data_IF_484230748895
#
_entry.id   IF_484230748895
#
_cell.length_a   1.000
_cell.length_b   1.000
_cell.length_c   1.000
_cell.angle_alpha   90.00
_cell.angle_beta   90.00
_cell.angle_gamma   90.00
#
_symmetry.space_group_name_H-M   'P 1'
#
loop_
_entity.id
_entity.type
_entity.pdbx_description
1 polymer ?
#
# COMPACT_ATOMS: atom_id res chain seq x y z
N UNK A 1 -21.78 -1.72 38.07
CA UNK A 1 -21.07 -0.25 37.56
C UNK A 1 -19.66 -1.20 36.62
N UNK A 2 -20.26 -1.28 35.20
CA UNK A 2 -18.96 -2.20 34.85
C UNK A 2 -17.47 -1.60 35.09
N UNK A 3 -16.53 -2.72 34.54
CA UNK A 3 -14.63 -2.57 35.52
C UNK A 3 -14.35 -1.67 34.13
N UNK A 4 -15.49 -1.61 32.76
CA UNK A 4 -14.70 -0.65 31.65
C UNK A 4 -15.15 0.74 31.95
N UNK A 5 -15.79 1.22 32.53
CA UNK A 5 -16.46 2.54 32.50
C UNK A 5 -15.51 3.47 33.84
N UNK A 6 -14.89 2.20 34.63
CA UNK A 6 -14.36 2.61 36.01
C UNK A 6 -12.39 3.37 35.56
N UNK A 7 -12.04 2.19 34.58
CA UNK A 7 -10.86 2.58 33.81
C UNK A 7 -11.08 3.64 32.70
N UNK A 8 -12.16 3.55 31.86
CA UNK A 8 -12.47 5.34 31.28
C UNK A 8 -12.57 6.28 32.09
N UNK A 9 -12.96 6.58 33.28
CA UNK A 9 -13.21 7.38 34.08
C UNK A 9 -11.76 7.65 34.35
N UNK A 10 -11.08 6.89 35.15
CA UNK A 10 -10.01 7.03 35.41
C UNK A 10 -8.21 7.65 34.55
N UNK A 11 -8.69 7.50 32.85
CA UNK A 11 -7.91 7.95 32.24
C UNK A 11 -8.37 9.29 31.63
N UNK A 12 -9.93 9.62 32.06
CA UNK A 12 -10.55 11.01 31.48
C UNK A 12 -9.55 11.91 32.34
N UNK A 13 -9.05 12.92 31.88
CA UNK A 13 -8.82 14.32 32.62
C UNK A 13 -9.63 15.03 33.46
N UNK A 14 -9.32 15.41 34.45
CA UNK A 14 -10.50 15.61 34.90
C UNK A 14 -11.73 16.38 34.43
N UNK A 15 -12.58 15.87 34.00
CA UNK A 15 -14.09 16.38 33.33
C UNK A 15 -15.03 17.04 34.58
N UNK A 16 -14.67 18.75 34.07
CA UNK A 16 -15.56 19.60 35.07
C UNK A 16 -16.63 20.20 33.51
N UNK A 17 -17.70 19.79 33.20
CA UNK A 17 -18.64 20.11 32.30
C UNK A 17 -18.80 21.82 32.92
N UNK A 18 -18.49 22.44 31.98
CA UNK A 18 -19.08 24.17 32.49
C UNK A 18 -20.82 24.36 31.64
N UNK A 19 -21.81 23.85 32.59
CA UNK A 19 -22.80 24.00 32.02
C UNK A 19 -22.93 25.58 31.80
N UNK A 20 -22.25 26.84 31.28
CA UNK A 20 -22.45 28.27 31.05
C UNK A 20 -21.84 27.82 29.52
N UNK A 21 -21.47 27.05 29.18
CA UNK A 21 -20.75 26.88 27.89
C UNK A 21 -21.48 25.65 27.04
N UNK A 22 -21.92 26.23 25.85
CA UNK A 22 -22.22 25.49 24.51
C UNK A 22 -21.32 24.26 24.56
N UNK A 23 -21.84 22.72 24.00
CA UNK A 23 -20.74 22.20 23.44
C UNK A 23 -20.13 22.71 22.59
N UNK A 24 -18.78 22.40 21.69
CA UNK A 24 -18.16 22.38 20.88
C UNK A 24 -17.33 21.62 20.06
N UNK A 25 -17.67 21.14 19.06
CA UNK A 25 -16.68 20.08 18.43
C UNK A 25 -15.32 20.89 17.85
N UNK A 26 -14.20 19.91 18.42
CA UNK A 26 -12.60 20.65 18.25
C UNK A 26 -11.97 19.76 17.85
N UNK A 27 -11.28 19.93 16.69
CA UNK A 27 -9.99 18.98 16.04
C UNK A 27 -8.36 19.01 16.84
N UNK A 28 -8.85 17.82 18.24
CA UNK A 28 -7.44 18.15 18.83
C UNK A 28 -5.91 18.19 18.02
N UNK A 29 -5.83 17.98 16.48
CA UNK A 29 -4.82 17.70 16.17
C UNK A 29 -4.08 19.04 15.76
N UNK A 30 -4.98 20.14 15.80
CA UNK A 30 -4.18 21.82 15.56
C UNK A 30 -5.05 22.88 17.01
N UNK A 31 -3.87 23.11 17.27
CA UNK A 31 -4.26 24.09 18.46
C UNK A 31 -5.02 24.85 18.44
N UNK A 32 -5.88 25.40 17.44
CA UNK A 32 -6.87 26.32 17.17
C UNK A 32 -8.14 25.63 17.57
N UNK A 33 -8.29 24.23 17.17
CA UNK A 33 -9.32 23.08 17.32
C UNK A 33 -9.99 23.12 15.97
N UNK A 34 -9.95 23.90 14.99
CA UNK A 34 -10.11 24.01 13.44
C UNK A 34 -10.16 22.71 12.67
N UNK A 35 -11.18 22.06 12.04
CA UNK A 35 -10.77 20.88 10.93
C UNK A 35 -10.86 21.36 9.91
N UNK A 36 -9.60 20.76 8.99
CA UNK A 36 -9.44 20.97 8.19
C UNK A 36 -8.98 19.56 6.90
N UNK A 37 -9.06 19.46 5.57
CA UNK A 37 -8.60 18.30 5.12
C UNK A 37 -7.34 18.45 5.05
N UNK A 38 -6.59 19.30 4.91
CA UNK A 38 -5.51 19.62 5.24
C UNK A 38 -4.33 19.13 6.88
N UNK A 39 -5.28 19.50 8.17
CA UNK A 39 -4.43 19.11 8.98
C UNK A 39 -5.36 17.30 9.18
N UNK A 40 -5.91 17.13 9.03
CA UNK A 40 -6.40 16.11 8.53
C UNK A 40 -5.57 14.85 7.98
N UNK A 41 -5.12 15.31 6.80
CA UNK A 41 -3.98 14.61 6.23
C UNK A 41 -2.24 14.55 7.19
N UNK A 42 -1.97 15.89 7.04
CA UNK A 42 -0.92 15.85 8.18
C UNK A 42 -0.87 15.01 9.12
N UNK A 43 -2.41 15.24 9.77
CA UNK A 43 -2.32 13.77 11.26
C UNK A 43 -2.15 12.89 10.66
N UNK A 44 -2.68 12.07 9.59
CA UNK A 44 -2.68 10.86 9.50
C UNK A 44 -1.38 10.71 8.14
N UNK A 45 -0.84 11.59 7.72
CA UNK A 45 0.98 11.42 7.04
C UNK A 45 1.79 10.75 8.39
N UNK A 46 2.08 9.61 8.57
CA UNK A 46 3.15 9.49 8.85
C UNK A 46 4.89 9.62 8.19
N UNK A 47 5.80 10.42 8.52
CA UNK A 47 6.83 10.59 7.55
C UNK A 47 7.41 9.25 7.39
N UNK A 48 7.60 8.34 5.91
CA UNK A 48 8.48 7.71 5.83
C UNK A 48 9.92 8.24 4.70
N UNK A 49 10.95 7.45 4.76
CA UNK A 49 12.13 7.84 4.16
C UNK A 49 11.62 7.05 2.31
N UNK A 50 11.97 8.04 1.41
CA UNK A 50 12.12 7.89 0.76
C UNK A 50 12.35 6.41 -0.13
N UNK A 51 11.55 5.47 -0.60
CA UNK A 51 11.99 4.20 -1.12
C UNK A 51 12.95 4.31 -2.42
N UNK A 52 13.75 3.78 -2.82
CA UNK A 52 14.98 3.54 -4.32
C UNK A 52 14.38 3.58 -5.30
N UNK A 53 13.26 2.54 -5.28
CA UNK A 53 12.16 2.27 -6.74
C UNK A 53 11.43 3.08 -6.70
N UNK A 54 11.36 4.36 -5.77
CA UNK A 54 10.04 5.96 -6.46
C UNK A 54 10.14 6.23 -7.37
N UNK A 55 11.60 6.69 -8.23
CA UNK A 55 11.44 7.61 -9.52
C UNK A 55 11.30 6.49 -10.61
N UNK A 56 11.58 4.91 -10.38
CA UNK A 56 11.27 4.19 -11.79
C UNK A 56 9.59 3.77 -11.57
N UNK A 57 8.68 3.97 -10.67
CA UNK A 57 7.57 3.79 -10.41
C UNK A 57 6.64 4.91 -10.91
N UNK A 58 7.20 6.47 -10.45
CA UNK A 58 6.21 7.33 -10.79
C UNK A 58 7.11 8.44 -11.22
N UNK A 59 8.13 8.11 -12.27
CA UNK A 59 8.31 9.31 -13.10
C UNK A 59 7.64 10.02 -14.05
N UNK A 60 7.58 11.21 -14.30
CA UNK A 60 6.68 12.04 -14.26
C UNK A 60 6.14 11.39 -15.77
N UNK A 61 6.52 11.01 -17.05
CA UNK A 61 5.80 10.26 -17.97
C UNK A 61 5.66 8.77 -18.24
N UNK A 62 5.45 8.35 -16.99
CA UNK A 62 4.47 7.31 -16.40
C UNK A 62 3.53 6.84 -16.92
N UNK A 63 3.16 5.57 -17.33
CA UNK A 63 1.55 5.27 -18.04
C UNK A 63 1.14 4.83 -16.41
N UNK A 64 0.11 5.34 -15.84
CA UNK A 64 -0.44 5.21 -14.79
C UNK A 64 -1.02 3.25 -14.57
N UNK A 65 -1.60 2.63 -15.26
CA UNK A 65 -1.74 1.42 -15.56
C UNK A 65 0.00 0.74 -14.94
N UNK A 66 0.80 1.13 -15.82
CA UNK A 66 2.28 0.31 -15.39
C UNK A 66 2.72 0.66 -14.07
N UNK A 67 3.27 1.79 -13.79
CA UNK A 67 3.45 1.99 -12.60
C UNK A 67 2.74 1.12 -11.44
N UNK A 68 1.41 1.15 -11.35
CA UNK A 68 0.35 0.37 -10.22
C UNK A 68 0.75 -1.24 -10.29
N UNK A 69 1.08 -1.49 -12.00
CA UNK A 69 1.37 -2.97 -11.74
C UNK A 69 2.71 -3.37 -11.16
N UNK A 70 3.98 -2.32 -11.23
CA UNK A 70 5.43 -2.45 -11.07
C UNK A 70 5.12 -2.33 -9.78
N UNK A 71 4.65 -1.16 -9.15
CA UNK A 71 4.16 -1.05 -7.73
C UNK A 71 3.76 -2.51 -7.24
N UNK A 72 3.21 -2.88 -7.74
CA UNK A 72 2.23 -4.18 -7.16
C UNK A 72 3.32 -5.22 -7.26
N UNK A 73 3.81 -5.06 -8.37
CA UNK A 73 5.29 -6.36 -8.49
C UNK A 73 6.60 -6.02 -7.34
N UNK A 74 6.76 -4.84 -7.19
CA UNK A 74 7.96 -4.65 -6.25
C UNK A 74 7.55 -4.86 -5.19
N UNK A 75 6.34 -5.03 -4.42
CA UNK A 75 5.40 -5.48 -3.41
C UNK A 75 5.46 -6.37 -3.26
N UNK A 76 5.34 -7.60 -3.73
CA UNK A 76 4.69 -9.01 -3.99
C UNK A 76 3.78 -9.14 -4.07
N UNK A 77 3.05 -8.29 -4.58
CA UNK A 77 1.30 -8.13 -4.46
C UNK A 77 1.00 -8.15 -5.55
N UNK A 78 1.35 -8.55 -6.95
CA UNK A 78 0.83 -9.04 -8.08
C UNK A 78 0.60 -10.50 -7.82
N UNK A 79 -0.61 -10.57 -8.07
CA UNK A 79 -1.36 -11.88 -8.11
C UNK A 79 -0.51 -13.00 -9.31
N UNK A 80 0.62 -13.37 -9.18
CA UNK A 80 1.27 -15.29 -9.58
C UNK A 80 0.49 -16.41 -9.32
N UNK A 81 0.62 -17.52 -9.87
CA UNK A 81 0.07 -18.37 -9.81
C UNK A 81 0.22 -19.36 -8.55
N UNK A 82 1.50 -18.76 -7.88
CA UNK A 82 2.02 -19.22 -6.58
C UNK A 82 0.71 -18.96 -5.50
N UNK A 83 0.75 -17.67 -5.74
CA UNK A 83 0.09 -16.58 -4.38
C UNK A 83 -1.63 -16.92 -5.12
N UNK A 84 -2.09 -17.36 -6.15
CA UNK A 84 -3.35 -18.15 -6.30
C UNK A 84 -3.62 -19.62 -6.00
N UNK A 85 -2.48 -20.33 -6.05
CA UNK A 85 -2.70 -21.96 -5.77
C UNK A 85 -2.90 -21.74 -4.38
N UNK A 86 -2.55 -20.60 -3.18
CA UNK A 86 -2.67 -20.38 -1.69
C UNK A 86 -4.09 -20.74 -1.51
N UNK A 87 -5.05 -19.76 -2.52
CA UNK A 87 -6.52 -19.52 -2.16
C UNK A 87 -7.33 -21.06 -3.07
N UNK A 88 -6.82 -21.11 -4.25
CA UNK A 88 -7.35 -22.50 -4.58
C UNK A 88 -6.33 -23.34 -5.65
N UNK A 89 -6.51 -24.81 -4.54
CA UNK A 89 -5.09 -25.55 -4.74
C UNK A 89 -5.41 -26.19 -5.92
N UNK A 90 -6.55 -26.13 -6.89
CA UNK A 90 -6.73 -27.41 -7.91
C UNK A 90 -5.31 -26.36 -9.65
N UNK A 91 -5.64 -24.91 -8.90
CA UNK A 91 -4.58 -24.00 -10.13
C UNK A 91 -3.66 -24.67 -10.38
N UNK A 92 -2.81 -24.99 -11.16
CA UNK A 92 -1.68 -25.29 -11.36
C UNK A 92 -0.91 -23.91 -11.17
N UNK A 93 0.61 -24.35 -11.02
CA UNK A 93 1.65 -23.37 -10.44
C UNK A 93 2.46 -22.82 -11.54
N UNK A 94 2.79 -23.92 -12.48
CA UNK A 94 3.49 -23.42 -13.11
C UNK A 94 3.13 -22.38 -14.43
N UNK A 95 4.63 -21.69 -14.53
CA UNK A 95 4.35 -20.25 -15.09
C UNK A 95 3.35 -20.63 -16.70
N UNK A 96 2.64 -19.69 -17.17
CA UNK A 96 1.70 -19.66 -18.47
C UNK A 96 2.78 -19.10 -19.03
N UNK A 97 4.36 -18.71 -19.35
CA UNK A 97 4.92 -18.30 -20.77
C UNK A 97 5.67 -19.10 -20.83
N UNK A 98 6.21 -20.14 -20.03
CA UNK A 98 7.53 -20.81 -20.19
C UNK A 98 7.08 -22.40 -19.71
N UNK A 99 5.75 -22.66 -19.08
CA UNK A 99 5.40 -24.08 -18.31
C UNK A 99 6.25 -24.93 -17.86
N UNK A 100 7.72 -24.44 -17.61
CA UNK A 100 8.62 -25.19 -17.48
C UNK A 100 9.12 -24.88 -15.60
N UNK A 101 8.48 -23.98 -15.09
CA UNK A 101 8.76 -23.72 -13.36
C UNK A 101 7.77 -23.10 -12.75
N UNK A 102 7.47 -23.04 -11.56
CA UNK A 102 6.27 -22.61 -11.14
C UNK A 102 6.51 -21.01 -10.98
N UNK A 103 5.38 -20.42 -11.38
CA UNK A 103 4.95 -18.93 -11.69
C UNK A 103 5.31 -18.41 -10.27
N UNK A 104 6.57 -17.44 -10.32
CA UNK A 104 6.82 -16.57 -8.56
C UNK A 104 7.53 -14.85 -9.60
N UNK A 105 6.57 -14.16 -8.81
CA UNK A 105 7.80 -12.90 -9.33
C UNK A 105 8.70 -12.95 -9.96
N UNK A 106 9.62 -13.28 -9.43
CA UNK A 106 11.17 -13.51 -9.30
C UNK A 106 11.67 -14.57 -10.85
N UNK A 107 10.41 -15.92 -11.14
CA UNK A 107 10.74 -16.28 -12.35
C UNK A 107 9.98 -15.24 -13.24
N UNK A 108 8.98 -14.99 -13.07
CA UNK A 108 8.46 -14.58 -13.87
C UNK A 108 8.97 -12.77 -14.59
N UNK A 109 9.78 -11.74 -13.77
CA UNK A 109 10.67 -10.72 -14.42
C UNK A 109 11.89 -10.91 -14.56
N UNK A 110 12.65 -11.93 -13.96
CA UNK A 110 14.23 -12.35 -13.85
C UNK A 110 14.78 -13.74 -14.80
N UNK A 111 13.99 -14.75 -14.33
CA UNK A 111 14.14 -15.98 -14.73
C UNK A 111 13.76 -16.56 -16.01
N UNK A 112 12.60 -15.95 -16.01
CA UNK A 112 11.73 -16.86 -16.87
C UNK A 112 12.59 -16.79 -18.42
N UNK A 113 12.75 -18.32 -19.47
CA UNK A 113 13.22 -18.29 -20.59
C UNK A 113 12.61 -17.33 -21.61
N UNK A 114 11.12 -17.44 -21.46
CA UNK A 114 10.13 -16.30 -22.54
C UNK A 114 10.65 -14.40 -21.70
N UNK A 115 10.96 -14.35 -20.74
CA UNK A 115 11.09 -12.66 -20.42
C UNK A 115 12.62 -12.67 -21.51
N UNK A 116 13.35 -13.04 -21.31
CA UNK A 116 14.49 -13.19 -22.63
C UNK A 116 14.07 -12.51 -23.75
N UNK A 117 12.93 -13.39 -24.42
CA UNK A 117 12.57 -13.09 -25.98
C UNK A 117 11.96 -11.53 -26.07
N UNK A 118 11.54 -11.16 -24.68
CA UNK A 118 10.59 -10.25 -24.57
C UNK A 118 11.71 -8.77 -24.79
N UNK A 119 12.94 -8.99 -23.74
CA UNK A 119 14.14 -8.30 -23.51
C UNK A 119 15.10 -7.98 -24.83
N UNK A 120 14.76 -9.05 -25.70
CA UNK A 120 15.71 -8.98 -26.74
C UNK A 120 14.84 -7.90 -28.00
N UNK A 121 13.09 -8.45 -28.11
CA UNK A 121 12.93 -7.70 -28.91
C UNK A 121 12.73 -5.82 -28.64
N UNK A 122 12.31 -5.71 -27.45
CA UNK A 122 12.74 -4.28 -26.41
C UNK A 122 13.51 -4.02 -27.33
N UNK A 123 15.15 -4.08 -26.82
CA UNK A 123 16.40 -3.93 -26.79
C UNK A 123 16.26 -3.45 -28.41
N UNK A 124 15.90 -4.49 -29.41
CA UNK A 124 16.12 -4.48 -30.77
C UNK A 124 15.40 -2.99 -31.34
N UNK A 125 14.11 -2.88 -30.87
CA UNK A 125 13.04 -1.16 -31.12
C UNK A 125 13.75 -0.40 -30.78
N UNK A 126 14.54 -0.26 -29.84
CA UNK A 126 15.32 1.29 -28.99
C UNK A 126 16.43 1.61 -29.67
N UNK A 127 17.05 0.25 -30.34
CA UNK A 127 17.81 0.64 -30.94
C UNK A 127 18.31 1.35 -32.51
#
# INVERSE_FOLDING_TARGET
MSIDLLEIKNHMPSYNPNSSLEDCIKWLPTPDGIYSVASTMASLKTPHPLVPWFELVWYSHNIPRMSFILWLAIRGRLSTLDCVHLYNPRVGTLCVLCSSSPETHAHLFFECAYRKVIWSYLKDMCG
#
